data_IF_109825319466
#
_entry.id   IF_109825319466
#
_cell.length_a   1.000
_cell.length_b   1.000
_cell.length_c   1.000
_cell.angle_alpha   90.00
_cell.angle_beta   90.00
_cell.angle_gamma   90.00
#
_symmetry.space_group_name_H-M   'P 1'
#
loop_
_entity.id
_entity.type
_entity.pdbx_description
1 polymer ?
#
# COMPACT_ATOMS: atom_id res chain seq x y z
N UNK A 1 0.41 32.18 -7.65
CA UNK A 1 -0.70 32.65 -6.95
C UNK A 1 -0.21 31.95 -5.49
N UNK A 2 -0.92 30.77 -5.64
CA UNK A 2 -0.43 29.94 -3.63
C UNK A 2 1.01 30.36 -3.22
N UNK A 3 1.96 30.51 -3.99
CA UNK A 3 3.33 30.39 -4.39
C UNK A 3 3.92 32.01 -3.69
N UNK A 4 3.14 32.78 -4.46
CA UNK A 4 3.70 34.28 -4.44
C UNK A 4 3.29 34.69 -3.49
N UNK A 5 1.72 34.33 -2.69
CA UNK A 5 1.25 34.37 -1.61
C UNK A 5 2.24 34.23 0.26
N UNK A 6 2.92 33.00 0.07
CA UNK A 6 3.61 32.47 0.69
C UNK A 6 4.95 33.07 0.82
N UNK A 7 4.98 33.56 -0.32
CA UNK A 7 6.81 33.82 -0.45
C UNK A 7 6.71 35.80 -0.17
N UNK A 8 5.72 36.40 -1.05
CA UNK A 8 5.58 37.78 -0.92
C UNK A 8 4.81 38.60 -0.03
N UNK A 9 3.81 37.83 0.78
CA UNK A 9 2.53 38.60 1.41
C UNK A 9 2.41 37.82 3.16
N UNK A 10 3.55 36.65 3.49
CA UNK A 10 2.78 35.84 4.20
C UNK A 10 3.05 36.88 5.53
N UNK A 11 4.14 37.42 6.02
CA UNK A 11 3.98 38.75 7.27
C UNK A 11 2.86 38.93 7.49
N UNK A 12 1.82 39.40 6.76
CA UNK A 12 0.25 40.12 6.87
C UNK A 12 -0.46 39.88 6.42
N UNK A 13 -0.19 38.79 5.62
CA UNK A 13 -1.77 37.94 5.05
C UNK A 13 -2.85 37.02 5.88
N UNK A 14 -3.75 37.41 6.09
CA UNK A 14 -5.08 36.68 6.62
C UNK A 14 -4.40 35.02 6.98
N UNK A 15 -4.94 34.63 8.34
CA UNK A 15 -4.37 33.21 8.54
C UNK A 15 -5.02 32.50 7.95
N UNK A 16 -6.50 32.88 7.39
CA UNK A 16 -7.34 31.88 6.40
C UNK A 16 -6.84 31.95 5.16
N UNK A 17 -6.63 32.70 4.39
CA UNK A 17 -5.90 32.98 3.36
C UNK A 17 -4.43 32.22 3.35
N UNK A 18 -4.00 32.16 4.02
CA UNK A 18 -2.52 31.71 4.54
C UNK A 18 -2.78 29.98 4.63
N UNK A 19 -3.33 29.54 5.40
CA UNK A 19 -4.13 27.75 5.45
C UNK A 19 -4.43 27.51 4.36
N UNK A 20 -5.51 28.22 3.78
CA UNK A 20 -5.75 27.45 1.96
C UNK A 20 -4.64 27.94 1.00
N UNK A 21 -3.29 29.05 1.21
CA UNK A 21 -2.28 28.88 0.12
C UNK A 21 -1.10 27.76 0.52
N UNK A 22 -1.56 27.15 1.82
CA UNK A 22 -0.73 26.06 2.16
C UNK A 22 -1.41 24.89 1.56
N UNK A 23 -2.63 24.56 1.89
CA UNK A 23 -3.01 23.63 1.19
C UNK A 23 -3.02 23.63 0.20
N UNK A 24 -3.15 24.28 -0.97
CA UNK A 24 -3.46 24.71 -2.26
C UNK A 24 -1.90 23.91 -3.15
N UNK A 25 -1.00 24.61 -2.06
CA UNK A 25 0.49 24.18 -2.85
C UNK A 25 0.78 22.72 -2.37
N UNK A 26 0.59 22.32 -1.24
CA UNK A 26 1.06 21.09 -0.93
C UNK A 26 0.16 20.20 -1.66
N UNK A 27 -1.50 20.19 -1.95
CA UNK A 27 -1.74 19.24 -3.19
C UNK A 27 -1.09 19.37 -4.49
N UNK A 28 -0.39 20.16 -4.80
CA UNK A 28 0.13 20.09 -6.28
C UNK A 28 1.32 19.61 -6.33
N UNK A 29 2.05 20.15 -4.87
CA UNK A 29 3.66 19.42 -5.24
C UNK A 29 3.18 17.98 -4.59
N UNK A 30 2.45 17.63 -3.97
CA UNK A 30 1.59 15.87 -3.69
C UNK A 30 1.58 15.18 -4.98
N UNK A 31 0.66 15.78 -5.75
CA UNK A 31 0.28 15.47 -7.11
C UNK A 31 1.56 14.89 -7.77
N UNK A 32 2.11 16.41 -8.08
CA UNK A 32 3.82 16.17 -9.01
C UNK A 32 4.96 15.33 -8.16
N UNK A 33 4.62 15.30 -7.45
CA UNK A 33 5.19 13.73 -6.58
C UNK A 33 4.65 12.77 -6.94
N UNK A 34 3.85 12.55 -6.64
CA UNK A 34 2.94 11.15 -7.81
C UNK A 34 3.71 10.66 -8.80
N UNK A 35 2.75 11.98 -9.25
CA UNK A 35 3.12 12.10 -10.90
C UNK A 35 4.63 11.72 -11.42
N UNK A 36 5.27 12.21 -10.97
CA UNK A 36 6.83 12.34 -10.63
C UNK A 36 7.56 10.32 -10.45
N UNK A 37 6.90 10.12 -9.54
CA UNK A 37 6.99 8.50 -9.35
C UNK A 37 6.83 7.58 -10.24
N UNK A 38 5.02 8.08 -10.78
CA UNK A 38 5.13 7.33 -12.11
C UNK A 38 5.66 7.35 -13.57
N UNK A 39 7.04 8.18 -13.39
CA UNK A 39 7.49 8.36 -14.76
C UNK A 39 7.04 9.89 -15.61
N UNK A 40 6.17 10.51 -15.00
CA UNK A 40 5.91 11.41 -15.71
C UNK A 40 6.90 12.59 -14.76
N UNK A 41 7.93 12.87 -14.54
CA UNK A 41 8.20 13.88 -13.73
C UNK A 41 8.35 15.28 -14.52
N UNK A 42 8.79 15.18 -15.91
CA UNK A 42 9.02 16.02 -17.46
C UNK A 42 8.02 17.13 -17.12
N UNK A 43 6.79 16.08 -17.30
CA UNK A 43 5.07 16.81 -17.51
C UNK A 43 4.59 17.68 -16.86
N UNK A 44 5.06 17.31 -15.17
CA UNK A 44 5.03 17.99 -13.96
C UNK A 44 6.11 19.58 -13.69
N UNK A 45 7.25 19.04 -14.38
CA UNK A 45 8.26 20.18 -13.64
C UNK A 45 8.90 19.73 -12.69
N UNK A 46 8.77 18.58 -12.25
CA UNK A 46 9.68 18.02 -10.79
C UNK A 46 11.13 17.31 -11.47
N UNK A 47 12.33 18.13 -10.89
CA UNK A 47 13.29 18.01 -10.66
C UNK A 47 14.41 17.03 -9.99
N UNK A 48 13.44 17.53 -8.49
CA UNK A 48 14.04 16.53 -7.46
C UNK A 48 12.85 16.07 -6.47
N UNK A 49 12.11 15.18 -6.95
CA UNK A 49 11.05 14.01 -6.48
C UNK A 49 10.87 14.21 -5.02
N UNK A 50 11.84 13.60 -4.22
CA UNK A 50 12.48 13.68 -3.07
C UNK A 50 11.88 14.70 -1.91
N UNK A 51 12.34 16.20 -2.44
CA UNK A 51 12.91 17.38 -2.18
C UNK A 51 11.16 18.02 -2.03
N UNK A 52 10.44 17.64 -3.04
CA UNK A 52 9.00 18.08 -3.31
C UNK A 52 8.16 17.19 -2.79
N UNK A 53 8.50 15.48 -2.25
CA UNK A 53 7.57 15.24 -1.44
C UNK A 53 7.90 15.60 0.09
N UNK A 54 9.25 16.12 0.44
CA UNK A 54 9.48 16.62 1.71
C UNK A 54 8.61 18.20 2.06
N UNK A 55 8.70 18.91 0.84
CA UNK A 55 8.15 19.94 1.04
C UNK A 55 6.55 19.83 1.22
N UNK A 56 5.88 19.18 0.13
CA UNK A 56 4.31 19.20 0.44
C UNK A 56 4.19 18.02 1.81
N UNK A 57 4.41 17.29 2.13
CA UNK A 57 4.32 17.05 3.59
C UNK A 57 4.18 18.20 4.67
N UNK A 58 5.27 19.15 4.10
CA UNK A 58 4.93 19.86 5.56
C UNK A 58 4.08 21.21 5.55
N UNK A 59 3.75 21.31 4.27
CA UNK A 59 2.69 22.37 3.65
C UNK A 59 1.55 21.95 4.19
N UNK A 60 1.29 20.30 4.15
CA UNK A 60 0.18 19.63 4.06
C UNK A 60 -0.27 19.40 5.83
N UNK A 61 1.12 19.12 6.56
CA UNK A 61 0.90 19.36 7.85
C UNK A 61 0.37 20.69 8.34
N UNK A 62 1.27 21.67 7.93
CA UNK A 62 0.52 23.11 8.41
C UNK A 62 -1.04 22.93 7.85
N UNK A 63 -1.30 22.88 7.20
CA UNK A 63 -2.73 23.34 6.27
C UNK A 63 -3.43 22.65 7.24
N UNK A 64 -4.02 21.61 7.87
CA UNK A 64 -4.21 20.39 8.54
C UNK A 64 -4.07 21.04 10.23
N UNK A 65 -3.01 21.45 10.66
CA UNK A 65 -3.37 22.23 12.09
C UNK A 65 -3.90 23.71 11.99
N UNK A 66 -4.39 24.12 10.41
CA UNK A 66 -5.24 25.82 10.19
C UNK A 66 -6.38 25.65 9.52
N UNK A 67 -6.67 24.67 8.59
CA UNK A 67 -7.78 24.42 8.21
C UNK A 67 -8.90 23.85 9.07
N UNK A 68 -10.41 24.13 9.05
CA UNK A 68 -11.43 23.60 9.51
C UNK A 68 -11.79 22.51 9.52
N UNK A 69 -12.05 21.45 10.71
CA UNK A 69 -12.16 20.10 10.27
C UNK A 69 -13.64 19.85 9.30
N UNK A 70 -14.78 20.58 9.61
CA UNK A 70 -15.65 20.23 8.50
C UNK A 70 -15.50 20.58 7.61
N UNK A 71 -14.50 21.01 6.39
CA UNK A 71 -13.96 21.84 5.27
C UNK A 71 -13.42 19.99 4.45
N UNK A 72 -13.98 19.85 3.57
CA UNK A 72 -13.12 18.58 2.26
C UNK A 72 -11.55 18.94 1.95
N UNK A 73 -11.39 20.59 2.53
CA UNK A 73 -10.31 20.64 2.10
C UNK A 73 -9.26 20.09 3.16
N UNK A 74 -9.68 20.00 4.50
CA UNK A 74 -9.19 19.16 5.94
C UNK A 74 -8.93 18.24 5.69
N UNK A 75 -9.89 17.20 4.90
CA UNK A 75 -9.79 16.22 4.76
C UNK A 75 -9.07 15.87 3.80
N UNK A 76 -8.83 16.06 3.15
CA UNK A 76 -8.15 15.81 1.62
C UNK A 76 -6.56 16.19 2.23
N UNK A 77 -6.53 17.34 3.09
CA UNK A 77 -4.64 17.37 3.55
C UNK A 77 -4.49 16.33 4.20
N UNK A 78 -5.60 15.73 5.24
CA UNK A 78 -4.79 14.81 5.81
C UNK A 78 -4.82 13.11 5.13
N UNK A 79 -5.49 13.43 3.77
CA UNK A 79 -5.37 11.82 3.82
C UNK A 79 -4.14 12.25 2.60
N UNK A 80 -3.67 13.31 2.22
CA UNK A 80 -2.56 13.46 1.37
C UNK A 80 -1.01 13.35 1.92
N UNK A 81 -1.06 14.14 3.17
CA UNK A 81 -0.38 14.01 4.05
C UNK A 81 0.06 12.27 4.63
N UNK A 82 -1.04 11.85 4.97
CA UNK A 82 -0.60 10.30 5.44
C UNK A 82 0.01 9.44 3.84
N UNK A 83 -0.42 9.75 3.07
CA UNK A 83 0.06 9.32 1.47
C UNK A 83 1.72 9.51 1.49
N UNK A 84 2.14 10.49 1.78
CA UNK A 84 3.40 11.33 1.78
C UNK A 84 4.49 10.45 2.74
N UNK A 85 3.73 10.50 3.76
CA UNK A 85 4.64 10.20 5.45
C UNK A 85 4.97 8.18 5.07
N UNK A 86 3.80 7.60 4.76
CA UNK A 86 3.72 6.10 4.76
C UNK A 86 5.09 5.99 3.71
N UNK A 87 4.76 6.62 2.73
CA UNK A 87 5.54 6.42 1.29
C UNK A 87 6.78 6.93 1.67
N UNK A 88 7.35 7.61 2.55
CA UNK A 88 8.30 8.43 3.44
C UNK A 88 9.21 7.09 4.59
N UNK A 89 8.18 6.71 4.85
CA UNK A 89 8.44 5.58 6.04
C UNK A 89 8.82 4.19 5.50
N UNK A 90 8.24 3.96 4.29
CA UNK A 90 8.57 3.00 3.29
C UNK A 90 9.82 2.95 2.10
N UNK A 91 10.32 3.69 1.84
CA UNK A 91 11.22 4.46 1.20
C UNK A 91 12.57 4.32 1.65
N UNK A 92 12.52 4.70 2.94
CA UNK A 92 14.01 4.67 3.72
C UNK A 92 14.27 3.33 4.25
N UNK A 93 13.08 2.25 4.18
CA UNK A 93 13.93 0.66 4.58
C UNK A 93 14.49 0.10 3.34
N UNK A 94 14.78 0.96 2.05
CA UNK A 94 15.08 0.01 0.92
C UNK A 94 16.20 1.46 0.28
N UNK A 95 16.92 2.32 1.31
CA UNK A 95 18.18 2.91 1.61
C UNK A 95 19.07 1.98 2.65
N UNK A 96 18.75 1.44 3.41
CA UNK A 96 19.64 1.32 4.72
C UNK A 96 19.73 -0.56 4.51
N UNK A 97 19.30 -1.19 3.47
CA UNK A 97 20.03 -2.78 3.39
C UNK A 97 21.55 -2.78 2.48
N UNK A 98 22.76 -1.38 2.63
CA UNK A 98 23.75 -0.81 2.31
C UNK A 98 24.28 -1.02 3.59
N UNK A 99 25.03 -1.96 3.97
CA UNK A 99 26.54 -1.49 4.89
C UNK A 99 26.96 -0.40 4.35
N UNK A 100 26.75 1.08 4.32
CA UNK A 100 27.58 2.02 3.55
C UNK A 100 27.63 3.11 5.06
N UNK A 101 28.95 3.40 5.53
CA UNK A 101 29.30 4.55 6.40
C UNK A 101 29.24 5.54 5.90
N UNK A 102 28.42 6.31 5.18
CA UNK A 102 28.26 7.20 4.45
C UNK A 102 27.24 8.63 5.43
N UNK A 103 27.78 9.52 6.03
CA UNK A 103 27.38 10.47 6.54
C UNK A 103 27.33 11.94 5.28
N UNK A 104 26.13 11.36 4.27
CA UNK A 104 25.66 12.35 3.73
C UNK A 104 24.79 13.43 4.40
N UNK A 105 24.83 14.98 3.91
CA UNK A 105 24.40 15.59 5.00
C UNK A 105 22.64 15.83 5.01
N UNK A 106 21.71 14.81 4.46
CA UNK A 106 20.43 14.40 4.22
C UNK A 106 20.00 13.46 4.70
N UNK A 107 20.65 12.63 5.47
CA UNK A 107 20.74 11.76 6.69
C UNK A 107 20.36 11.78 7.42
N UNK A 108 19.23 12.69 7.79
CA UNK A 108 18.84 13.87 9.07
C UNK A 108 17.03 13.24 9.33
N UNK A 109 17.21 11.80 10.08
CA UNK A 109 16.07 10.76 10.54
C UNK A 109 16.67 9.73 11.20
N UNK A 110 16.69 9.48 11.81
CA UNK A 110 16.90 8.30 12.64
C UNK A 110 15.71 7.41 12.35
N UNK A 111 15.97 5.82 12.77
CA UNK A 111 14.65 4.80 13.31
C UNK A 111 13.69 6.24 14.16
N UNK A 112 13.94 6.99 14.75
CA UNK A 112 12.76 7.30 15.51
C UNK A 112 11.78 8.28 14.83
N UNK A 113 12.73 9.49 13.98
CA UNK A 113 11.57 10.18 12.72
C UNK A 113 11.14 9.14 11.84
N UNK A 114 11.25 7.84 11.27
CA UNK A 114 10.94 6.90 10.63
C UNK A 114 9.27 6.02 11.66
N UNK A 115 9.39 5.81 12.57
CA UNK A 115 8.29 5.81 13.52
C UNK A 115 7.30 6.56 13.60
N UNK A 116 8.06 8.02 14.09
CA UNK A 116 7.21 8.89 14.11
C UNK A 116 6.58 9.20 12.56
N UNK A 117 6.83 8.94 11.54
CA UNK A 117 6.12 8.90 9.88
C UNK A 117 4.73 8.02 10.14
N UNK A 118 4.94 6.74 11.16
CA UNK A 118 4.50 5.76 10.40
C UNK A 118 2.84 6.26 11.45
N UNK A 119 3.57 6.99 12.10
CA UNK A 119 2.30 7.01 13.48
C UNK A 119 1.27 8.31 12.78
N UNK A 120 2.03 9.50 12.48
CA UNK A 120 1.69 10.76 11.93
C UNK A 120 0.60 10.38 11.04
N UNK A 121 0.92 9.07 9.75
CA UNK A 121 0.71 8.81 8.90
C UNK A 121 -0.79 8.49 8.76
N UNK A 122 -1.00 6.96 10.18
CA UNK A 122 -2.12 6.71 10.43
C UNK A 122 -3.27 7.62 10.87
N UNK A 123 -2.49 8.80 12.22
CA UNK A 123 -3.15 9.29 12.20
C UNK A 123 -4.03 10.35 11.38
N UNK A 124 -3.33 10.95 9.91
CA UNK A 124 -3.91 11.42 9.48
C UNK A 124 -5.07 10.47 8.56
N UNK A 125 -4.65 9.18 8.58
CA UNK A 125 -5.74 8.67 7.85
C UNK A 125 -7.11 8.36 8.46
N UNK A 126 -6.35 8.13 9.93
CA UNK A 126 -7.72 7.99 10.96
C UNK A 126 -8.80 9.91 10.56
N UNK A 127 -8.60 10.45 10.69
CA UNK A 127 -8.74 11.89 10.31
C UNK A 127 -9.31 12.28 9.04
N UNK A 128 -8.97 11.78 8.15
CA UNK A 128 -9.28 12.30 6.94
C UNK A 128 -10.31 10.98 6.40
N UNK A 129 -10.37 9.88 5.82
CA UNK A 129 -10.59 8.85 5.37
C UNK A 129 -11.90 8.97 6.07
N UNK A 130 -12.82 9.10 7.19
CA UNK A 130 -14.23 9.40 7.54
C UNK A 130 -14.91 10.65 7.12
N UNK A 131 -14.23 11.66 6.68
CA UNK A 131 -13.97 13.26 6.25
C UNK A 131 -14.74 13.01 4.42
N UNK A 132 -13.89 12.12 3.98
CA UNK A 132 -14.52 12.01 2.28
C UNK A 132 -16.10 11.96 2.34
N UNK A 133 -16.54 13.05 1.58
CA UNK A 133 -17.75 13.12 0.73
C UNK A 133 -17.81 12.08 -0.03
N UNK A 134 -17.02 11.67 -0.93
CA UNK A 134 -16.68 10.63 -1.84
C UNK A 134 -16.33 9.25 -1.58
N UNK A 135 -16.61 8.28 -2.12
CA UNK A 135 -16.22 7.20 -1.95
C UNK A 135 -14.76 6.97 -2.13
N UNK A 136 -13.19 6.44 -1.20
CA UNK A 136 -12.13 6.87 -1.13
C UNK A 136 -11.90 5.49 -2.34
N UNK A 137 -10.90 6.85 -2.78
CA UNK A 137 -10.26 5.30 -4.51
C UNK A 137 -9.22 4.34 -3.49
N UNK A 138 -9.90 3.35 -3.93
CA UNK A 138 -8.94 2.11 -3.49
C UNK A 138 -7.80 1.62 -3.19
N UNK A 139 -6.76 2.46 -4.10
CA UNK A 139 -5.51 2.34 -4.01
C UNK A 139 -4.90 3.45 -2.45
N UNK A 140 -6.02 4.51 -2.32
CA UNK A 140 -5.63 5.27 -1.00
C UNK A 140 -5.76 4.20 0.42
N UNK A 141 -7.42 3.15 0.53
CA UNK A 141 -7.69 2.41 1.40
C UNK A 141 -6.53 1.14 1.37
N UNK A 142 -5.98 1.35 0.28
CA UNK A 142 -4.32 -0.01 0.12
C UNK A 142 -3.45 0.51 1.36
N UNK A 143 -2.93 1.82 0.51
CA UNK A 143 -2.07 2.54 1.93
C UNK A 143 -2.31 2.70 2.89
N UNK A 144 -3.68 3.22 3.22
CA UNK A 144 -4.22 3.09 4.56
C UNK A 144 -3.65 1.79 5.34
N UNK A 145 -4.48 0.40 4.98
CA UNK A 145 -4.03 -0.80 5.54
C UNK A 145 -3.18 -1.13 5.53
N UNK A 146 -2.08 -0.63 4.41
CA UNK A 146 -0.77 -0.97 4.70
C UNK A 146 0.04 -0.50 5.66
N UNK A 147 0.02 0.95 5.57
CA UNK A 147 0.40 2.03 7.34
C UNK A 147 -0.55 1.57 8.64
N UNK A 148 -1.62 0.28 8.43
CA UNK A 148 -1.93 0.08 9.95
C UNK A 148 -1.25 -1.71 9.84
N UNK A 149 -0.89 -2.43 9.00
CA UNK A 149 -0.50 -3.27 9.20
C UNK A 149 1.08 -3.43 9.21
N UNK A 150 2.25 -1.94 8.96
CA UNK A 150 3.19 -1.57 9.38
C UNK A 150 3.12 -1.72 10.84
N UNK A 151 2.26 -0.73 11.31
CA UNK A 151 2.51 -0.41 12.60
C UNK A 151 1.80 -1.38 13.70
N UNK A 152 0.99 -2.31 13.20
CA UNK A 152 0.96 -3.57 13.77
C UNK A 152 1.97 -4.43 13.88
N UNK A 153 2.99 -4.40 12.86
CA UNK A 153 4.66 -5.49 12.68
C UNK A 153 5.51 -5.03 13.81
N UNK A 154 5.41 -3.46 13.56
CA UNK A 154 6.11 -3.11 15.07
C UNK A 154 5.47 -2.93 16.33
N UNK A 155 4.33 -2.62 16.91
CA UNK A 155 3.46 -2.79 17.97
C UNK A 155 2.78 -4.06 18.94
N UNK A 156 2.75 -4.65 17.48
CA UNK A 156 1.56 -6.04 17.51
C UNK A 156 -0.18 -5.34 18.15
N UNK A 157 -0.35 -4.16 18.01
CA UNK A 157 -1.38 -3.64 18.57
C UNK A 157 -2.61 -4.82 17.33
N UNK A 158 -3.68 -4.91 18.09
CA UNK A 158 -4.54 -6.28 17.74
C UNK A 158 -5.71 -4.99 16.68
N UNK A 159 -5.89 -3.89 17.53
CA UNK A 159 -6.99 -2.99 16.29
C UNK A 159 -6.38 -2.59 15.31
N UNK A 160 -5.28 -2.46 15.03
CA UNK A 160 -4.66 -2.34 13.74
C UNK A 160 -4.33 -3.03 13.10
N UNK A 161 -3.84 -4.51 13.77
CA UNK A 161 -4.46 -6.37 12.56
C UNK A 161 -6.04 -6.20 12.27
N UNK A 162 -6.82 -5.68 13.14
CA UNK A 162 -8.17 -5.86 12.68
C UNK A 162 -8.57 -4.92 11.76
N UNK A 163 -8.47 -3.49 11.59
CA UNK A 163 -8.40 -2.45 11.16
C UNK A 163 -7.79 -2.44 9.63
N UNK A 164 -6.12 -2.89 9.26
CA UNK A 164 -5.27 -3.39 7.93
C UNK A 164 -6.77 -4.74 7.47
N UNK A 165 -6.97 -5.83 8.31
CA UNK A 165 -7.50 -6.87 7.57
C UNK A 165 -8.73 -6.27 7.23
N UNK A 166 -9.61 -5.52 7.38
CA UNK A 166 -11.05 -5.06 7.38
C UNK A 166 -11.07 -4.21 6.18
N UNK A 167 -9.71 -3.21 6.63
CA UNK A 167 -9.62 -2.33 4.85
C UNK A 167 -9.33 -2.87 3.46
N UNK A 168 -8.41 -3.86 3.89
CA UNK A 168 -7.78 -4.63 2.63
C UNK A 168 -8.79 -5.40 2.40
N UNK A 169 -9.84 -6.24 2.89
CA UNK A 169 -10.47 -6.73 2.82
C UNK A 169 -12.18 -6.61 1.88
N UNK A 170 -11.87 -4.84 2.33
CA UNK A 170 -13.15 -4.05 1.69
C UNK A 170 -12.76 -4.04 0.53
N UNK A 171 -11.57 -3.15 -0.17
CA UNK A 171 -10.92 -3.08 -0.97
C UNK A 171 -11.30 -3.91 -2.24
N UNK A 172 -10.66 -5.92 -1.53
CA UNK A 172 -10.70 -6.67 -2.82
C UNK A 172 -11.95 -7.34 -2.61
N UNK A 173 -12.98 -6.93 -2.22
CA UNK A 173 -14.57 -7.02 -2.67
C UNK A 173 -14.76 -6.08 -2.88
N UNK A 174 -14.38 -4.65 -3.30
CA UNK A 174 -15.26 -3.80 -4.43
C UNK A 174 -14.27 -4.89 -5.33
N UNK A 175 -13.16 -4.67 -5.81
CA UNK A 175 -12.19 -4.62 -7.14
C UNK A 175 -12.73 -6.18 -7.17
N UNK A 176 -12.90 -6.95 -6.54
CA UNK A 176 -13.72 -8.74 -7.13
C UNK A 176 -14.48 -8.99 -6.15
N UNK A 177 -15.82 -8.74 -6.73
CA UNK A 177 -17.14 -9.07 -5.80
C UNK A 177 -17.43 -10.09 -6.47
N UNK A 178 -18.59 -10.90 -5.17
CA UNK A 178 -18.98 -12.18 -5.10
C UNK A 178 -19.62 -12.80 -6.22
N UNK A 179 -18.81 -13.57 -6.86
CA UNK A 179 -19.18 -14.51 -8.43
C UNK A 179 -18.45 -13.57 -9.45
N UNK A 180 -17.48 -13.10 -9.15
CA UNK A 180 -16.49 -12.67 -10.37
C UNK A 180 -15.37 -13.81 -10.82
N UNK A 181 -15.83 -14.37 -12.25
CA UNK A 181 -14.76 -14.96 -12.62
C UNK A 181 -13.36 -14.21 -13.54
N UNK A 182 -12.26 -15.39 -13.43
CA UNK A 182 -11.47 -14.69 -14.08
C UNK A 182 -11.23 -14.14 -15.55
N UNK A 183 -12.16 -14.91 -16.38
CA UNK A 183 -12.84 -15.26 -17.79
C UNK A 183 -12.45 -14.17 -18.66
N UNK A 184 -12.65 -12.67 -18.39
CA UNK A 184 -13.18 -12.04 -19.39
C UNK A 184 -12.25 -10.72 -19.46
N UNK A 185 -11.12 -10.57 -18.52
CA UNK A 185 -10.40 -9.64 -18.72
C UNK A 185 -9.69 -9.19 -19.91
N UNK A 186 -10.15 -8.47 -20.99
CA UNK A 186 -10.01 -7.92 -22.39
C UNK A 186 -8.72 -7.27 -22.08
N UNK A 187 -7.98 -7.48 -22.65
CA UNK A 187 -6.52 -6.06 -22.72
C UNK A 187 -6.79 -4.60 -23.10
N UNK A 188 -6.61 -4.41 -21.59
CA UNK A 188 -6.87 -2.61 -21.27
C UNK A 188 -5.74 -2.47 -20.25
N UNK A 189 -4.87 -0.91 -20.45
CA UNK A 189 -3.93 -0.65 -19.69
C UNK A 189 -4.71 0.00 -17.96
N UNK A 190 -5.67 -0.95 -18.03
CA UNK A 190 -6.84 -0.60 -16.47
C UNK A 190 -6.61 -1.70 -15.69
N UNK A 191 -6.51 -2.76 -16.42
CA UNK A 191 -6.27 -4.16 -15.61
C UNK A 191 -4.78 -4.41 -15.14
N UNK A 192 -3.83 -4.17 -15.52
CA UNK A 192 -2.35 -3.75 -15.01
C UNK A 192 -2.44 -3.17 -13.86
N UNK A 193 -2.96 -1.94 -13.74
CA UNK A 193 -2.90 -1.34 -12.35
C UNK A 193 -3.36 -2.02 -11.22
N UNK A 194 -4.54 -2.59 -11.67
CA UNK A 194 -5.50 -3.07 -10.78
C UNK A 194 -5.33 -4.47 -10.32
N UNK A 195 -4.54 -5.02 -11.51
CA UNK A 195 -3.64 -6.02 -10.65
C UNK A 195 -2.35 -6.04 -9.72
N UNK A 196 -2.08 -5.25 -10.27
CA UNK A 196 -0.64 -4.45 -8.86
C UNK A 196 -1.64 -4.20 -7.52
N UNK A 197 -2.07 -3.79 -7.49
CA UNK A 197 -3.07 -3.16 -6.31
C UNK A 197 -3.85 -4.15 -5.64
N UNK A 198 -4.56 -5.21 -6.25
CA UNK A 198 -4.96 -6.69 -5.95
C UNK A 198 -3.97 -7.84 -5.37
N UNK A 199 -2.56 -7.43 -6.11
CA UNK A 199 -1.64 -8.04 -5.67
C UNK A 199 -1.26 -7.86 -3.89
N UNK A 200 -0.98 -6.26 -4.36
CA UNK A 200 -0.23 -6.09 -3.17
C UNK A 200 -1.52 -6.02 -1.99
N UNK A 201 -2.48 -5.60 -2.38
CA UNK A 201 -3.55 -5.81 -0.63
C UNK A 201 -4.02 -7.30 -0.24
N UNK A 202 -3.73 -8.81 -1.48
CA UNK A 202 -3.93 -9.74 -0.76
C UNK A 202 -2.55 -10.19 -0.31
N UNK A 203 -1.48 -10.02 -0.80
CA UNK A 203 -0.26 -10.33 -0.33
C UNK A 203 -0.69 -10.10 1.25
N UNK A 204 -0.68 -8.37 1.85
CA UNK A 204 -0.95 -8.02 3.24
C UNK A 204 -1.49 -8.54 3.90
N UNK A 205 -2.98 -8.86 2.94
CA UNK A 205 -4.13 -9.41 4.14
C UNK A 205 -3.78 -10.91 4.14
N UNK A 206 -2.81 -11.49 3.48
CA UNK A 206 -2.79 -13.24 3.97
C UNK A 206 -1.50 -13.06 5.27
N UNK A 207 -0.46 -12.20 4.85
CA UNK A 207 0.36 -11.98 6.34
C UNK A 207 -0.39 -11.37 6.91
N UNK A 208 -1.57 -10.68 7.33
CA UNK A 208 -2.15 -10.45 8.40
C UNK A 208 -3.09 -11.78 8.98
N UNK A 209 -3.79 -12.47 8.38
CA UNK A 209 -4.46 -13.18 8.45
C UNK A 209 -4.08 -14.18 9.03
N UNK A 210 -2.54 -14.28 8.60
CA UNK A 210 -1.50 -15.63 9.43
C UNK A 210 -1.30 -15.66 10.43
N UNK A 211 -1.37 -14.03 11.03
CA UNK A 211 -0.88 -13.45 11.82
C UNK A 211 -2.08 -14.01 13.41
N UNK A 212 -3.13 -13.97 12.86
CA UNK A 212 -4.30 -14.08 13.83
C UNK A 212 -4.48 -15.39 14.20
N UNK A 213 -4.23 -16.00 15.66
CA UNK A 213 -4.92 -17.61 16.28
C UNK A 213 -6.36 -17.43 15.58
N UNK A 214 -7.14 -16.92 15.07
CA UNK A 214 -8.68 -17.41 14.40
C UNK A 214 -8.64 -18.38 13.02
N UNK A 215 -8.88 -19.83 13.38
CA UNK A 215 -8.87 -20.56 12.27
C UNK A 215 -10.05 -20.13 11.36
N UNK A 216 -10.60 -19.20 11.38
CA UNK A 216 -11.73 -19.05 10.27
C UNK A 216 -10.63 -18.08 9.26
N UNK A 217 -9.57 -16.90 10.04
CA UNK A 217 -8.45 -16.55 9.17
C UNK A 217 -7.34 -17.17 8.37
N UNK A 218 -7.41 -18.18 9.47
CA UNK A 218 -6.56 -19.33 8.46
C UNK A 218 -6.91 -19.68 7.02
N UNK A 219 -8.04 -20.07 7.24
CA UNK A 219 -8.74 -20.69 6.22
C UNK A 219 -9.36 -19.81 4.99
N UNK A 220 -9.26 -18.12 5.56
CA UNK A 220 -9.35 -17.05 4.41
C UNK A 220 -8.15 -17.07 4.26
N UNK A 221 -7.05 -16.66 4.42
CA UNK A 221 -5.49 -16.60 4.22
C UNK A 221 -5.61 -17.87 3.02
N UNK A 222 -5.69 -19.04 2.95
CA UNK A 222 -5.90 -20.50 2.11
C UNK A 222 -6.43 -19.94 0.87
N UNK A 223 -7.68 -19.40 1.34
CA UNK A 223 -8.64 -18.94 0.31
C UNK A 223 -7.94 -17.34 -0.68
N UNK A 224 -7.37 -16.80 -0.12
CA UNK A 224 -6.47 -15.28 -0.82
C UNK A 224 -5.11 -16.10 -1.31
N UNK A 225 -4.31 -16.93 -1.23
CA UNK A 225 -3.11 -17.58 -1.91
C UNK A 225 -3.22 -18.23 -2.66
N UNK A 226 -4.78 -19.14 -2.81
CA UNK A 226 -5.26 -19.67 -4.25
C UNK A 226 -5.43 -18.63 -5.63
N UNK A 227 -6.33 -17.61 -4.70
CA UNK A 227 -6.87 -16.59 -5.80
C UNK A 227 -5.58 -16.11 -6.71
N UNK A 228 -4.41 -15.43 -5.46
CA UNK A 228 -3.30 -15.25 -5.86
C UNK A 228 -2.38 -16.03 -6.91
N UNK A 229 -2.39 -17.19 -6.52
CA UNK A 229 -2.07 -18.62 -7.39
C UNK A 229 -2.86 -18.94 -9.01
N UNK A 230 -3.60 -18.19 -9.13
CA UNK A 230 -4.52 -18.11 -10.11
C UNK A 230 -4.72 -16.94 -10.84
N UNK A 231 -5.06 -15.65 -10.54
CA UNK A 231 -4.70 -14.76 -10.88
C UNK A 231 -3.51 -13.70 -11.20
N UNK A 232 -2.38 -14.27 -10.65
CA UNK A 232 -1.17 -13.74 -11.04
C UNK A 232 -0.82 -14.23 -11.94
N UNK A 233 0.19 -13.26 -13.34
CA UNK A 233 0.60 -13.71 -14.25
C UNK A 233 1.81 -14.87 -14.26
N UNK A 234 2.02 -15.83 -15.21
CA UNK A 234 2.74 -16.65 -14.78
C UNK A 234 4.50 -16.00 -14.91
N UNK A 235 5.44 -16.62 -14.28
CA UNK A 235 6.46 -16.42 -13.98
C UNK A 235 6.81 -15.17 -13.04
N UNK A 236 5.63 -14.62 -12.45
CA UNK A 236 5.69 -13.98 -11.25
C UNK A 236 6.38 -14.04 -10.31
N UNK A 237 7.12 -13.10 -9.19
CA UNK A 237 7.84 -13.79 -8.27
C UNK A 237 6.76 -14.17 -7.24
N UNK A 238 5.49 -13.06 -6.84
CA UNK A 238 4.60 -13.70 -6.35
C UNK A 238 3.48 -14.49 -6.40
N UNK A 239 3.56 -15.50 -7.33
CA UNK A 239 2.87 -16.68 -7.82
C UNK A 239 3.99 -17.69 -7.31
N UNK A 240 5.23 -17.52 -7.90
CA UNK A 240 6.14 -18.68 -7.22
C UNK A 240 5.93 -18.89 -6.29
N UNK A 241 6.04 -18.02 -5.12
CA UNK A 241 6.15 -17.73 -3.53
C UNK A 241 5.11 -18.25 -3.25
N UNK A 242 3.71 -18.06 -3.42
CA UNK A 242 2.58 -18.51 -3.55
C UNK A 242 1.93 -19.36 -3.47
N UNK A 243 2.52 -20.43 -4.71
CA UNK A 243 2.22 -21.80 -5.18
C UNK A 243 3.24 -22.56 -3.95
N UNK A 244 4.87 -22.18 -4.08
CA UNK A 244 5.47 -23.13 -2.69
C UNK A 244 5.14 -22.76 -1.50
N UNK A 245 4.31 -22.13 -0.87
CA UNK A 245 3.76 -21.78 0.42
C UNK A 245 2.10 -22.88 0.26
N UNK A 246 1.46 -22.33 -0.62
CA UNK A 246 0.18 -23.48 -0.55
C UNK A 246 0.67 -25.10 -0.83
N UNK A 247 1.88 -25.50 -1.49
CA UNK A 247 2.51 -26.64 -1.03
C UNK A 247 2.54 -27.60 0.32
N UNK A 248 3.53 -26.63 1.12
CA UNK A 248 3.78 -26.60 2.22
C UNK A 248 2.21 -27.45 3.36
N UNK A 249 1.30 -26.08 3.25
CA UNK A 249 -0.07 -26.33 3.73
C UNK A 249 -1.18 -27.43 3.03
N UNK A 250 -0.79 -27.75 1.63
CA UNK A 250 -1.04 -29.04 1.29
C UNK A 250 -0.53 -30.08 1.77
N UNK A 251 0.67 -29.86 2.02
CA UNK A 251 1.41 -31.21 2.95
C UNK A 251 1.38 -31.16 4.41
N UNK A 252 1.10 -30.44 5.07
CA UNK A 252 1.22 -30.66 6.53
C UNK A 252 -0.40 -30.80 6.29
N UNK A 253 -1.69 -30.82 5.48
CA UNK A 253 -2.84 -31.41 5.44
C UNK A 253 -3.12 -33.06 4.96
N UNK A 254 -1.75 -33.95 4.49
CA UNK A 254 -2.03 -34.84 3.89
C UNK A 254 -2.32 -35.80 4.73
N UNK A 255 -2.12 -36.43 6.11
CA UNK A 255 -2.63 -37.25 7.06
C UNK A 255 -3.75 -36.47 7.49
N UNK A 256 -4.39 -35.97 7.33
CA UNK A 256 -6.07 -35.41 7.44
C UNK A 256 -7.25 -35.45 5.97
N UNK A 257 -6.85 -35.74 4.87
CA UNK A 257 -7.30 -35.65 3.51
C UNK A 257 -8.27 -37.07 4.22
N UNK A 258 -9.62 -37.10 3.32
CA UNK A 258 -10.88 -37.83 3.49
C UNK A 258 -10.53 -38.80 2.46
N UNK A 259 -11.02 -39.91 2.18
CA UNK A 259 -10.56 -40.85 0.98
C UNK A 259 -11.51 -40.14 -0.49
N UNK A 260 -12.59 -39.59 0.07
CA UNK A 260 -13.20 -38.90 -1.26
C UNK A 260 -13.29 -37.65 -1.52
N UNK A 261 -12.23 -36.97 -0.79
CA UNK A 261 -11.53 -35.46 -0.61
C UNK A 261 -9.84 -35.89 -2.05
N UNK A 262 -9.52 -36.77 -1.60
CA UNK A 262 -8.25 -37.03 -2.03
C UNK A 262 -7.73 -37.28 -3.48
N UNK A 263 -8.13 -37.31 -4.29
CA UNK A 263 -8.45 -37.02 -5.74
C UNK A 263 -8.38 -35.57 -6.20
N UNK A 264 -8.83 -34.50 -5.63
CA UNK A 264 -8.97 -32.88 -5.99
C UNK A 264 -8.17 -32.95 -4.87
N UNK A 265 -7.72 -33.23 -3.83
CA UNK A 265 -6.13 -32.80 -3.47
C UNK A 265 -5.02 -32.65 -4.24
N UNK A 266 -4.86 -34.26 -5.03
CA UNK A 266 -3.62 -34.63 -4.98
C UNK A 266 -3.92 -33.89 -6.46
N UNK A 267 -5.00 -33.39 -7.02
CA UNK A 267 -4.87 -32.80 -8.90
C UNK A 267 -4.78 -31.47 -8.38
N UNK A 268 -4.60 -30.74 -7.56
CA UNK A 268 -4.54 -29.62 -7.07
C UNK A 268 -2.87 -28.96 -6.71
N UNK A 269 -2.22 -30.41 -5.87
CA UNK A 269 -1.08 -30.43 -5.67
C UNK A 269 -0.16 -30.41 -7.05
N UNK A 270 -0.86 -31.08 -7.90
CA UNK A 270 -0.05 -31.42 -9.23
C UNK A 270 -0.11 -30.36 -10.32
N UNK A 271 -0.94 -29.53 -10.01
CA UNK A 271 -1.46 -28.31 -10.61
C UNK A 271 -0.07 -27.53 -10.08
N UNK A 272 -0.26 -26.73 -8.51
CA UNK A 272 1.03 -26.06 -8.14
C UNK A 272 1.98 -26.43 -8.65
N UNK A 273 2.71 -27.37 -8.31
CA UNK A 273 4.15 -28.05 -8.85
C UNK A 273 4.10 -27.72 -10.53
N UNK A 274 3.07 -27.87 -11.15
CA UNK A 274 3.02 -27.47 -12.08
C UNK A 274 3.64 -26.12 -12.31
N UNK A 275 2.96 -25.50 -11.72
CA UNK A 275 2.80 -23.64 -12.11
C UNK A 275 4.09 -23.29 -11.31
N UNK A 276 5.26 -23.93 -10.43
CA UNK A 276 6.24 -23.99 -9.68
C UNK A 276 6.97 -24.29 -11.15
N UNK A 277 7.37 -25.08 -11.92
CA UNK A 277 8.30 -25.74 -12.49
C UNK A 277 7.86 -24.69 -14.07
N UNK A 278 6.90 -24.25 -14.31
CA UNK A 278 6.88 -23.25 -15.13
C UNK A 278 7.42 -21.89 -15.11
N UNK A 279 7.28 -21.29 -14.26
CA UNK A 279 8.12 -20.17 -13.42
C UNK A 279 9.01 -20.37 -13.03
N UNK A 280 10.08 -21.50 -12.17
CA UNK A 280 11.50 -21.94 -12.43
C UNK A 280 12.03 -21.64 -14.15
N UNK A 281 11.38 -22.23 -15.21
CA UNK A 281 12.38 -22.39 -16.25
C UNK A 281 12.06 -20.65 -17.07
N UNK A 282 11.63 -19.84 -16.53
CA UNK A 282 12.01 -18.60 -17.27
C UNK A 282 13.08 -17.58 -16.48
N UNK A 283 13.69 -18.07 -15.31
CA UNK A 283 14.53 -17.67 -14.50
C UNK A 283 16.54 -17.92 -14.89
N UNK A 284 16.89 -16.97 -15.37
CA UNK A 284 18.58 -17.51 -15.82
C UNK A 284 18.90 -18.22 -14.83
N UNK A 285 19.54 -19.61 -15.79
CA UNK A 285 20.47 -20.87 -14.94
C UNK A 285 21.51 -20.39 -14.37
N UNK A 286 21.94 -19.38 -13.18
CA UNK A 286 23.34 -19.81 -12.84
C UNK A 286 24.12 -20.09 -12.98
N UNK A 287 24.99 -20.08 -14.07
CA UNK A 287 25.91 -21.21 -13.86
C UNK A 287 27.12 -21.31 -13.83
#
# INVERSE_FOLDING_TARGET
RARDLLENEAAGADPAALARARFLLGLTLSVGYWQASAGHAEAYGVSERLGVRSTAAGLLALARATLPQDTPAYATACVRHGLLLHDRFEGDDAEDDGEGEGEGPHAVGGADARDDDLDEAVLAFDEGVPLLDEAPHPGLLVAYGCALADRYDRDRAPDDLGGAAALLGAVLDELRPPGWEPAEAGAGSWVDAADQLEIEARVRLVTLLQASDDPADAEQAERQLELLAATVPDGHPTRIFVCGHLVDVYREREGGVRPEERPAYLARLRELYRLLDAGSSHLPRVA
#
